data_IF_387363359595
#
_entry.id   IF_387363359595
#
_cell.length_a   1.000
_cell.length_b   1.000
_cell.length_c   1.000
_cell.angle_alpha   90.00
_cell.angle_beta   90.00
_cell.angle_gamma   90.00
#
_symmetry.space_group_name_H-M   'P 1'
#
loop_
_entity.id
_entity.type
_entity.pdbx_description
1 polymer ?
#
# COMPACT_ATOMS: atom_id res chain seq x y z
N UNK A 1 16.63 54.66 1.54
CA UNK A 1 15.46 54.35 2.32
C UNK A 1 14.43 53.36 1.24
N UNK A 2 14.74 53.95 -0.06
CA UNK A 2 13.92 53.60 -1.18
C UNK A 2 13.93 51.98 -1.55
N UNK A 3 15.24 51.34 -1.86
CA UNK A 3 15.74 50.26 -1.93
C UNK A 3 15.72 49.10 -1.19
N UNK A 4 15.47 49.45 0.19
CA UNK A 4 15.22 48.39 1.48
C UNK A 4 13.84 48.37 1.41
N UNK A 5 12.93 48.99 1.04
CA UNK A 5 11.26 48.92 1.33
C UNK A 5 10.91 48.25 0.03
N UNK A 6 11.59 48.17 -1.24
CA UNK A 6 11.46 47.05 -2.40
C UNK A 6 11.56 46.03 -1.85
N UNK A 7 12.60 45.54 -1.25
CA UNK A 7 13.12 44.74 -1.11
C UNK A 7 12.14 43.55 0.12
N UNK A 8 11.37 44.44 1.10
CA UNK A 8 10.69 43.88 2.31
C UNK A 8 9.59 43.70 1.35
N UNK A 9 8.96 44.47 0.00
CA UNK A 9 7.43 44.36 0.08
C UNK A 9 7.58 42.79 -1.31
N UNK A 10 8.90 42.95 -2.13
CA UNK A 10 9.09 41.74 -2.43
C UNK A 10 9.26 40.48 -2.08
N UNK A 11 10.01 40.30 -0.67
CA UNK A 11 9.79 39.49 0.64
C UNK A 11 8.13 39.09 0.90
N UNK A 12 7.51 39.64 1.20
CA UNK A 12 6.38 39.97 1.59
C UNK A 12 5.39 39.53 0.88
N UNK A 13 5.40 39.64 -0.53
CA UNK A 13 4.50 39.17 -1.89
C UNK A 13 4.92 37.79 -2.10
N UNK A 14 6.45 37.44 -1.97
CA UNK A 14 6.41 36.00 -1.76
C UNK A 14 5.58 35.30 -0.88
N UNK A 15 5.95 35.54 0.27
CA UNK A 15 5.58 35.16 1.59
C UNK A 15 3.98 34.47 1.95
N UNK A 16 3.49 35.66 1.36
CA UNK A 16 2.16 36.01 1.36
C UNK A 16 0.92 34.61 0.06
N UNK A 17 2.29 34.51 -0.62
CA UNK A 17 1.96 33.85 -1.57
C UNK A 17 1.47 32.03 -0.64
N UNK A 18 2.58 31.45 0.00
CA UNK A 18 2.57 30.22 0.44
C UNK A 18 2.02 30.01 1.75
N UNK A 19 1.83 31.30 2.48
CA UNK A 19 0.86 30.68 4.10
C UNK A 19 -0.52 30.13 3.85
N UNK A 20 -1.22 30.28 2.74
CA UNK A 20 -2.91 29.94 2.63
C UNK A 20 -2.99 28.23 2.37
N UNK A 21 -1.97 26.77 2.38
CA UNK A 21 -2.01 25.34 2.59
C UNK A 21 -1.73 25.37 3.87
N UNK A 22 -2.57 25.16 4.51
CA UNK A 22 -2.41 24.15 5.69
C UNK A 22 -3.12 23.24 5.30
N UNK A 23 -2.10 21.90 5.65
CA UNK A 23 -2.64 20.78 5.48
C UNK A 23 -4.00 20.44 6.61
N UNK A 24 -4.98 19.30 6.08
CA UNK A 24 -5.96 19.12 7.07
C UNK A 24 -5.54 17.88 8.14
N UNK A 25 -6.07 17.60 9.16
CA UNK A 25 -5.39 17.00 10.67
C UNK A 25 -5.35 15.42 9.41
N UNK A 26 -6.12 15.20 9.11
CA UNK A 26 -6.08 13.93 8.09
C UNK A 26 -4.70 13.55 7.09
N UNK A 27 -4.16 14.84 6.42
CA UNK A 27 -3.24 14.56 5.65
C UNK A 27 -2.18 15.00 6.54
N UNK A 28 -1.72 15.54 7.26
CA UNK A 28 -0.81 15.42 8.55
C UNK A 28 -0.55 14.23 8.80
N UNK A 29 -1.74 13.47 9.20
CA UNK A 29 -1.95 11.99 10.13
C UNK A 29 -1.22 10.76 8.51
N UNK A 30 -2.10 10.89 7.49
CA UNK A 30 -1.37 10.05 6.49
C UNK A 30 0.15 10.77 6.07
N UNK A 31 0.67 11.50 6.08
CA UNK A 31 2.05 11.45 5.38
C UNK A 31 3.04 11.37 6.75
N UNK A 32 2.53 11.48 8.15
CA UNK A 32 3.36 10.73 9.18
C UNK A 32 3.26 9.46 9.19
N UNK A 33 2.49 8.97 8.93
CA UNK A 33 2.13 7.04 8.79
C UNK A 33 2.96 6.37 7.58
N UNK A 34 3.37 7.21 6.40
CA UNK A 34 3.51 6.93 4.87
C UNK A 34 5.46 7.18 5.39
N UNK A 35 5.86 8.57 6.36
CA UNK A 35 7.32 8.67 6.78
C UNK A 35 7.32 7.78 8.07
N UNK A 36 6.58 6.89 8.42
CA UNK A 36 7.48 6.31 9.60
C UNK A 36 6.98 4.79 9.12
N UNK A 37 6.66 4.47 7.61
CA UNK A 37 6.56 3.15 7.15
C UNK A 37 8.15 3.20 6.05
N UNK A 38 8.49 4.48 5.45
CA UNK A 38 9.55 5.39 4.39
C UNK A 38 11.02 4.80 5.75
N UNK A 39 10.64 5.21 7.01
CA UNK A 39 11.67 4.64 8.06
C UNK A 39 12.03 3.61 8.08
N UNK A 40 10.78 2.83 8.72
CA UNK A 40 11.17 1.23 8.52
C UNK A 40 11.76 0.68 6.85
N UNK A 41 11.86 1.18 6.21
CA UNK A 41 12.49 0.43 4.78
C UNK A 41 11.17 -0.61 3.91
N UNK A 42 10.12 0.90 4.47
CA UNK A 42 9.08 0.46 3.04
C UNK A 42 8.96 1.63 2.19
N UNK A 43 8.24 1.05 0.76
CA UNK A 43 8.19 2.03 0.30
C UNK A 43 6.17 2.04 -0.10
N UNK A 44 5.81 3.78 -0.25
CA UNK A 44 5.04 4.00 -0.08
C UNK A 44 4.41 4.77 -1.89
N UNK A 45 3.43 4.32 -2.15
CA UNK A 45 3.09 4.67 -3.66
C UNK A 45 1.43 4.95 -3.83
N UNK A 46 1.14 5.56 -4.32
CA UNK A 46 -0.15 6.05 -5.19
C UNK A 46 -0.60 4.64 -6.21
N UNK A 47 -1.08 3.48 -6.13
CA UNK A 47 -1.17 3.03 -6.77
C UNK A 47 -2.32 1.65 -6.90
N UNK A 48 -2.62 0.64 -7.78
CA UNK A 48 -3.00 -0.29 -7.21
C UNK A 48 -3.37 -1.42 -8.32
N UNK A 49 -4.62 -2.12 -8.18
CA UNK A 49 -4.75 -3.34 -9.05
C UNK A 49 -5.59 -2.79 -10.21
N UNK A 50 -5.69 -3.03 -11.59
CA UNK A 50 -6.62 -2.58 -12.31
C UNK A 50 -7.61 -3.99 -12.06
N UNK A 51 -9.36 -3.11 -12.63
CA UNK A 51 -10.26 -4.16 -12.91
C UNK A 51 -10.05 -5.61 -13.57
N UNK A 52 -9.84 -7.07 -13.24
CA UNK A 52 -9.96 -7.49 -13.79
C UNK A 52 -11.46 -8.67 -14.00
N UNK A 53 -11.95 -7.62 -14.59
CA UNK A 53 -13.71 -8.75 -15.09
C UNK A 53 -13.17 -10.27 -15.98
N UNK A 54 -12.95 -10.77 -16.53
CA UNK A 54 -12.67 -11.46 -17.18
C UNK A 54 -12.06 -12.93 -16.75
N UNK A 55 -10.78 -12.30 -16.13
CA UNK A 55 -10.23 -13.38 -15.40
C UNK A 55 -11.08 -13.95 -13.83
N UNK A 56 -11.03 -12.64 -13.32
CA UNK A 56 -11.16 -13.01 -12.00
C UNK A 56 -13.24 -12.70 -11.39
N UNK A 57 -13.51 -11.60 -12.29
CA UNK A 57 -14.79 -11.18 -12.23
C UNK A 57 -14.40 -9.93 -11.27
N UNK A 58 -13.60 -9.58 -11.22
CA UNK A 58 -13.48 -8.32 -10.07
C UNK A 58 -13.81 -6.86 -11.11
N UNK A 59 -14.53 -6.68 -10.86
CA UNK A 59 -14.96 -5.21 -11.64
C UNK A 59 -14.79 -3.74 -11.78
N UNK A 60 -14.33 -3.79 -10.28
CA UNK A 60 -13.69 -2.43 -9.61
C UNK A 60 -12.36 -2.53 -9.27
N UNK A 61 -11.28 -0.95 -9.54
CA UNK A 61 -10.33 -1.21 -9.44
C UNK A 61 -10.07 -0.81 -7.88
N UNK A 62 -8.96 -1.84 -7.91
CA UNK A 62 -8.24 -1.75 -6.40
C UNK A 62 -7.61 -0.39 -5.98
N UNK A 63 -7.76 0.44 -5.55
CA UNK A 63 -6.83 1.66 -5.51
C UNK A 63 -6.60 1.81 -4.61
N UNK A 64 -5.52 2.75 -4.05
CA UNK A 64 -5.03 3.25 -2.60
C UNK A 64 -3.46 3.69 -2.36
N UNK A 65 -3.14 3.83 -0.88
CA UNK A 65 -1.96 4.08 -0.81
C UNK A 65 -0.85 2.38 -1.03
N UNK A 66 0.18 1.98 -2.02
CA UNK A 66 0.25 0.67 -1.85
C UNK A 66 1.79 0.90 -0.62
N UNK A 67 2.07 -0.26 0.06
CA UNK A 67 3.06 -0.54 0.87
C UNK A 67 3.96 -1.24 0.40
N UNK A 68 4.99 -1.23 -0.42
CA UNK A 68 6.08 -2.06 -0.66
C UNK A 68 6.99 -2.52 -0.02
N UNK A 69 7.34 -3.87 0.30
CA UNK A 69 8.83 -4.54 0.47
C UNK A 69 9.29 -5.00 -0.60
N UNK A 70 10.53 -4.30 -0.83
CA UNK A 70 11.18 -4.60 -1.87
C UNK A 70 12.44 -5.92 -1.67
N UNK A 71 12.40 -7.09 -2.30
CA UNK A 71 13.39 -7.66 -1.94
C UNK A 71 14.49 -7.60 -2.32
N UNK A 72 15.64 -7.88 -1.41
CA UNK A 72 17.33 -7.28 -1.55
C UNK A 72 17.86 -8.44 -1.76
N UNK A 73 17.35 -9.73 -1.75
CA UNK A 73 18.08 -10.87 -2.42
C UNK A 73 17.18 -11.41 -3.34
N UNK A 74 16.93 -11.12 -4.42
CA UNK A 74 16.45 -11.65 -5.70
C UNK A 74 16.80 -12.91 -5.90
N UNK A 75 16.05 -14.19 -5.70
CA UNK A 75 16.60 -15.23 -5.84
C UNK A 75 15.99 -15.51 -7.56
N UNK A 76 16.66 -15.69 -8.22
CA UNK A 76 15.92 -15.70 -10.33
C UNK A 76 15.64 -16.97 -10.39
N UNK A 77 15.17 -18.36 -9.59
CA UNK A 77 14.41 -19.09 -9.63
C UNK A 77 13.08 -18.74 -9.38
N UNK A 78 12.92 -17.84 -8.27
CA UNK A 78 11.46 -17.59 -7.87
C UNK A 78 10.34 -16.90 -8.67
N UNK A 79 10.02 -17.18 -9.40
CA UNK A 79 8.72 -17.00 -10.43
C UNK A 79 7.09 -16.76 -9.99
N UNK A 80 7.05 -16.67 -8.27
CA UNK A 80 5.94 -17.03 -7.76
C UNK A 80 5.19 -15.81 -7.69
N UNK A 81 4.30 -15.81 -8.78
CA UNK A 81 3.16 -14.48 -7.91
C UNK A 81 1.82 -14.97 -8.10
N UNK A 82 1.24 -14.05 -6.75
CA UNK A 82 -0.17 -13.95 -6.66
C UNK A 82 -0.80 -12.71 -5.85
N UNK A 83 -1.81 -12.53 -5.96
CA UNK A 83 -2.49 -11.76 -5.21
C UNK A 83 -3.72 -11.74 -5.10
N UNK A 84 -4.27 -11.30 -4.27
CA UNK A 84 -5.65 -11.22 -3.08
C UNK A 84 -6.35 -9.97 -3.05
N UNK A 85 -7.36 -10.06 -3.05
CA UNK A 85 -8.01 -8.72 -3.17
C UNK A 85 -9.30 -8.64 -1.97
N UNK A 86 -9.75 -7.87 -1.53
CA UNK A 86 -11.20 -7.88 -0.78
C UNK A 86 -12.29 -7.37 -1.87
N UNK A 87 -12.28 -7.78 -2.59
CA UNK A 87 -13.45 -7.53 -3.46
C UNK A 87 -14.11 -8.96 -4.08
N UNK A 88 -15.48 -8.74 -4.31
CA UNK A 88 -16.46 -9.84 -4.68
C UNK A 88 -15.64 -10.36 -6.30
N UNK A 89 -15.26 -11.37 -6.11
CA UNK A 89 -14.47 -11.89 -7.79
C UNK A 89 -15.45 -13.74 -7.38
N UNK A 90 -15.46 -14.45 -8.71
CA UNK A 90 -15.46 -15.69 -8.45
C UNK A 90 -14.73 -16.71 -8.28
N UNK A 91 -12.87 -15.89 -8.48
CA UNK A 91 -12.10 -17.25 -7.72
C UNK A 91 -11.87 -17.11 -6.21
N UNK A 92 -12.74 -17.75 -5.55
CA UNK A 92 -12.88 -17.45 -4.09
C UNK A 92 -12.28 -18.38 -3.36
N UNK A 93 -11.41 -19.62 -3.97
CA UNK A 93 -11.35 -21.20 -3.54
C UNK A 93 -10.21 -20.81 -2.78
N UNK A 94 -9.82 -21.36 -1.24
CA UNK A 94 -9.00 -21.83 -0.37
C UNK A 94 -8.88 -20.39 0.40
N UNK A 95 -9.79 -19.23 0.29
CA UNK A 95 -10.20 -18.09 0.98
C UNK A 95 -10.63 -17.79 1.20
N UNK A 96 -10.79 -16.89 2.99
CA UNK A 96 -11.53 -16.35 3.72
C UNK A 96 -12.67 -15.55 2.79
N UNK A 97 -14.04 -15.45 3.55
CA UNK A 97 -14.90 -14.84 3.38
C UNK A 97 -14.08 -13.03 2.07
N UNK A 98 -15.18 -12.98 1.29
CA UNK A 98 -14.53 -11.15 0.86
C UNK A 98 -13.40 -11.38 0.08
N UNK A 99 -12.58 -12.15 0.44
CA UNK A 99 -11.49 -12.46 -0.64
C UNK A 99 -11.39 -13.23 -1.77
N UNK A 100 -10.81 -12.67 -3.07
CA UNK A 100 -10.69 -13.52 -3.79
C UNK A 100 -9.60 -13.00 -4.86
N UNK A 101 -9.12 -14.23 -5.70
CA UNK A 101 -7.57 -14.50 -5.99
C UNK A 101 -7.65 -13.23 -7.64
N UNK A 102 -6.96 -12.66 -7.33
CA UNK A 102 -6.55 -11.72 -8.50
C UNK A 102 -5.83 -12.09 -9.99
N UNK A 103 -6.92 -12.20 -11.20
CA UNK A 103 -6.37 -12.63 -12.65
C UNK A 103 -6.52 -13.96 -12.03
N UNK A 104 -5.66 -14.83 -11.20
CA UNK A 104 -5.54 -15.70 -11.36
C UNK A 104 -5.22 -17.15 -9.32
N UNK A 105 -6.26 -18.08 -9.41
CA UNK A 105 -6.13 -19.16 -8.49
C UNK A 105 -4.61 -19.21 -8.45
N UNK A 106 -4.39 -19.81 -6.88
CA UNK A 106 -2.45 -20.48 -7.17
C UNK A 106 -2.34 -21.47 -6.05
N UNK A 107 -1.76 -22.58 -6.28
CA UNK A 107 -1.65 -24.10 -5.62
C UNK A 107 -0.80 -23.78 -4.09
N UNK A 108 -1.46 -22.61 -3.75
CA UNK A 108 -0.72 -22.55 -2.19
C UNK A 108 -1.47 -23.05 -1.18
N UNK A 109 -0.78 -22.95 -0.14
CA UNK A 109 -1.48 -24.48 1.51
C UNK A 109 -2.45 -22.92 1.74
N UNK A 110 -3.66 -23.21 1.27
CA UNK A 110 -4.47 -21.95 2.03
C UNK A 110 -5.05 -22.17 3.45
N UNK A 111 -4.50 -22.92 4.19
CA UNK A 111 -4.12 -22.77 5.68
C UNK A 111 -3.40 -21.59 5.70
N UNK A 112 -2.18 -21.63 5.76
CA UNK A 112 -1.16 -20.93 6.09
C UNK A 112 -1.60 -19.40 4.99
N UNK A 113 -2.37 -19.08 4.18
CA UNK A 113 -2.66 -18.20 3.35
C UNK A 113 -3.60 -17.32 4.14
N UNK A 114 -5.14 -18.37 4.84
CA UNK A 114 -5.87 -18.03 5.59
C UNK A 114 -5.31 -17.39 7.03
N UNK A 115 -4.36 -18.01 7.32
CA UNK A 115 -3.67 -17.52 8.66
C UNK A 115 -3.46 -16.39 8.42
N UNK A 116 -2.20 -15.93 7.27
CA UNK A 116 -1.87 -14.67 6.91
C UNK A 116 -2.27 -13.86 6.79
N UNK A 117 -3.57 -13.92 6.02
CA UNK A 117 -4.75 -12.72 5.89
C UNK A 117 -5.49 -12.71 7.10
N UNK A 118 -5.52 -13.65 8.39
CA UNK A 118 -6.20 -13.34 9.58
C UNK A 118 -5.15 -12.47 10.61
N UNK A 119 -3.99 -12.49 10.30
CA UNK A 119 -2.59 -12.17 10.56
C UNK A 119 -2.58 -10.26 10.30
N UNK A 120 -3.20 -9.90 10.02
CA UNK A 120 -3.10 -8.41 8.41
C UNK A 120 -3.10 -7.63 10.30
N UNK A 121 -2.28 -6.58 10.43
CA UNK A 121 -1.99 -5.35 11.33
C UNK A 121 -3.16 -4.80 11.03
N UNK A 122 -3.20 -4.30 9.83
CA UNK A 122 -4.50 -3.20 9.16
C UNK A 122 -5.58 -3.76 8.14
N UNK A 123 -6.59 -3.11 8.16
CA UNK A 123 -8.08 -3.59 7.18
C UNK A 123 -6.87 -3.20 5.96
N UNK A 124 -6.81 -4.00 5.52
CA UNK A 124 -5.99 -3.60 3.87
C UNK A 124 -7.24 -3.95 2.78
N UNK A 125 -7.10 -4.14 1.44
CA UNK A 125 -7.89 -3.89 0.24
C UNK A 125 -7.55 -4.94 -0.98
N UNK A 126 -5.77 -5.04 -0.75
CA UNK A 126 -5.08 -6.07 -1.13
C UNK A 126 -3.79 -6.60 -0.87
N UNK A 127 -3.40 -7.91 -0.74
CA UNK A 127 -2.48 -8.13 -0.46
C UNK A 127 -1.92 -8.76 -2.04
N UNK A 128 -0.17 -8.59 -2.33
CA UNK A 128 0.40 -8.91 -3.49
C UNK A 128 1.95 -9.42 -3.71
N UNK A 129 2.33 -10.26 -3.84
CA UNK A 129 3.31 -11.15 -3.67
C UNK A 129 4.06 -11.30 -5.21
N UNK A 130 5.05 -10.89 -5.07
CA UNK A 130 5.80 -11.37 -6.88
C UNK A 130 7.28 -11.57 -6.43
N UNK A 131 8.58 -11.99 -6.80
CA UNK A 131 9.76 -12.48 -6.80
C UNK A 131 10.34 -11.46 -6.24
N UNK A 132 10.08 -9.72 -6.75
CA UNK A 132 10.92 -8.84 -6.63
C UNK A 132 10.61 -7.86 -5.31
N UNK A 133 9.14 -8.39 -4.77
CA UNK A 133 8.69 -7.32 -3.70
C UNK A 133 7.41 -7.89 -2.90
N UNK A 134 7.13 -7.76 -2.15
CA UNK A 134 5.72 -7.91 -1.34
C UNK A 134 4.73 -6.59 -1.16
N UNK A 135 3.75 -6.51 -1.37
CA UNK A 135 3.19 -5.24 -0.77
C UNK A 135 1.68 -5.32 -0.46
N UNK A 136 1.19 -4.34 0.31
CA UNK A 136 -0.37 -4.66 0.40
C UNK A 136 -0.72 -2.88 0.03
N UNK A 137 -2.10 -3.44 -0.37
CA UNK A 137 -3.17 -2.16 -1.06
C UNK A 137 -3.66 -1.62 -0.01
N UNK A 138 -3.88 -0.24 0.83
CA UNK A 138 -4.33 0.00 1.72
C UNK A 138 -5.15 1.75 1.80
N UNK A 139 -6.45 1.77 1.36
CA UNK A 139 -7.11 2.99 1.62
C UNK A 139 -7.14 3.99 2.57
N UNK A 140 -5.60 3.52 3.79
CA UNK A 140 -5.65 4.42 4.76
C UNK A 140 -6.25 4.68 5.30
N UNK A 141 -7.34 4.00 5.70
CA UNK A 141 -8.42 4.56 7.04
C UNK A 141 -7.70 3.45 8.71
N UNK A 142 -8.44 4.16 9.54
CA UNK A 142 -8.05 4.04 10.69
C UNK A 142 -7.50 4.39 11.82
N UNK A 143 -7.31 4.05 12.95
CA UNK A 143 -6.62 4.69 13.94
C UNK A 143 -5.42 4.74 14.32
N UNK A 144 -4.73 3.70 14.31
CA UNK A 144 -3.19 3.40 14.27
C UNK A 144 -2.36 3.11 13.41
N UNK A 145 -1.62 2.68 13.12
CA UNK A 145 -0.46 2.34 12.22
C UNK A 145 1.11 2.04 12.70
N UNK A 146 1.56 0.97 12.48
CA UNK A 146 2.31 0.20 12.95
C UNK A 146 3.59 -0.18 11.70
N UNK A 147 4.23 0.75 11.21
CA UNK A 147 5.62 0.89 10.13
C UNK A 147 5.82 -0.75 10.41
N UNK A 148 6.52 -0.81 11.62
CA UNK A 148 7.13 -2.18 11.49
C UNK A 148 6.81 -3.75 11.67
N UNK A 149 5.37 -3.45 12.24
CA UNK A 149 4.90 -4.15 12.33
C UNK A 149 4.01 -4.73 10.97
N UNK A 150 4.04 -3.81 9.64
CA UNK A 150 3.38 -4.29 8.74
C UNK A 150 4.47 -4.63 7.58
N UNK A 151 5.96 -4.25 8.10
CA UNK A 151 7.09 -4.33 7.78
C UNK A 151 7.03 -6.05 7.58
N UNK A 152 7.08 -6.59 9.05
CA UNK A 152 6.91 -8.14 9.46
C UNK A 152 5.85 -8.64 8.32
N UNK A 153 5.19 -8.16 8.61
CA UNK A 153 3.53 -8.81 7.50
C UNK A 153 3.88 -9.08 6.35
N UNK A 154 4.57 -8.05 5.50
CA UNK A 154 5.03 -8.38 4.41
C UNK A 154 6.34 -9.42 4.24
N UNK A 155 6.66 -9.29 5.33
CA UNK A 155 8.34 -10.49 5.10
C UNK A 155 7.64 -11.86 5.12
N UNK A 156 6.45 -11.91 6.02
CA UNK A 156 6.26 -13.21 5.75
C UNK A 156 4.89 -14.06 4.38
N UNK A 157 4.32 -12.69 3.86
CA UNK A 157 3.97 -12.87 2.40
C UNK A 157 5.33 -13.06 1.77
N UNK A 158 6.10 -12.56 1.51
CA UNK A 158 7.10 -12.82 0.51
C UNK A 158 7.90 -14.53 0.93
N UNK A 159 7.93 -14.91 2.12
CA UNK A 159 8.61 -16.02 2.35
C UNK A 159 7.32 -17.17 2.30
N UNK A 160 6.37 -16.71 1.67
CA UNK A 160 5.34 -17.84 1.23
C UNK A 160 5.50 -17.84 -0.14
N UNK A 161 5.80 -19.47 -0.18
CA UNK A 161 5.86 -20.33 -1.44
C UNK A 161 5.23 -21.08 -1.84
#
# INVERSE_FOLDING_TARGET
MTALVIVMIAILSLVGSVVWVRPSKRDVKLAKWRQEARQAGLYVKLDGLVAEPKDSGIRDDVGGASYYLYETKSDKQDQLSWAVVKAQGWLQQGLPKEWSWYQREMPLNNQHLQSLIASLPIAVDAIERTPKYSRVIWGESGQDFDAQQLKQFLQQVQALA
#
